data_IF_870781811102
#
_entry.id   IF_870781811102
#
_cell.length_a   1.000
_cell.length_b   1.000
_cell.length_c   1.000
_cell.angle_alpha   90.00
_cell.angle_beta   90.00
_cell.angle_gamma   90.00
#
_symmetry.space_group_name_H-M   'P 1'
#
loop_
_entity.id
_entity.type
_entity.pdbx_description
1 polymer ?
#
# COMPACT_ATOMS: atom_id res chain seq x y z
N UNK A 1 -5.17 9.26 -10.84
CA UNK A 1 -4.24 10.38 -11.28
C UNK A 1 -2.51 9.50 -11.24
N UNK A 2 -2.07 9.46 -12.74
CA UNK A 2 -0.54 9.02 -12.55
C UNK A 2 0.30 10.11 -11.71
N UNK A 3 1.28 9.17 -11.40
CA UNK A 3 2.62 9.68 -10.75
C UNK A 3 3.19 9.65 -11.62
N UNK A 4 4.28 10.79 -11.62
CA UNK A 4 5.19 11.40 -12.72
C UNK A 4 6.78 11.52 -12.11
N UNK A 5 6.88 11.50 -10.97
CA UNK A 5 8.12 11.74 -10.23
C UNK A 5 8.09 10.97 -8.96
N UNK A 6 8.37 9.75 -8.74
CA UNK A 6 8.07 8.53 -7.85
C UNK A 6 8.70 8.56 -6.69
N UNK A 7 9.92 10.14 -6.78
CA UNK A 7 10.83 10.10 -5.49
C UNK A 7 10.07 10.87 -4.82
N UNK A 8 9.42 12.49 -5.54
CA UNK A 8 8.90 13.75 -5.07
C UNK A 8 7.03 13.32 -4.29
N UNK A 9 6.87 12.72 -5.44
CA UNK A 9 5.20 12.55 -5.54
C UNK A 9 4.64 11.06 -4.86
N UNK A 10 5.94 10.12 -4.83
CA UNK A 10 5.58 8.93 -3.89
C UNK A 10 6.38 9.04 -2.50
N UNK A 11 7.38 8.77 -2.56
CA UNK A 11 8.59 8.16 -1.88
C UNK A 11 8.45 8.59 -0.87
N UNK A 12 9.02 10.09 -1.06
CA UNK A 12 9.01 11.27 -0.04
C UNK A 12 7.92 11.82 0.66
N UNK A 13 7.38 11.49 0.52
CA UNK A 13 5.71 11.76 1.12
C UNK A 13 5.44 10.55 2.00
N UNK A 14 5.74 9.35 2.27
CA UNK A 14 5.80 8.39 3.41
C UNK A 14 7.01 8.39 4.43
N UNK A 15 7.36 8.98 4.55
CA UNK A 15 8.42 9.98 5.44
C UNK A 15 7.48 10.33 6.90
N UNK A 16 8.13 9.87 7.62
CA UNK A 16 7.35 9.58 9.26
C UNK A 16 5.97 9.57 9.47
N UNK A 17 5.12 8.38 8.77
CA UNK A 17 4.33 7.80 8.92
C UNK A 17 4.14 6.46 8.69
N UNK A 18 3.11 6.13 9.26
CA UNK A 18 3.05 4.25 9.15
C UNK A 18 2.60 4.55 7.74
N UNK A 19 2.77 2.87 7.47
CA UNK A 19 2.72 2.87 5.83
C UNK A 19 1.94 1.73 5.84
N UNK A 20 0.64 1.54 5.19
CA UNK A 20 -0.01 0.11 5.08
C UNK A 20 0.25 -0.15 3.38
N UNK A 21 0.98 -1.76 3.70
CA UNK A 21 1.06 -2.42 2.10
C UNK A 21 0.44 -3.67 1.54
N UNK A 22 -0.13 -3.70 1.43
CA UNK A 22 -1.25 -4.85 0.88
C UNK A 22 -0.73 -5.45 -0.75
N UNK A 23 -0.30 -6.62 -0.48
CA UNK A 23 0.43 -7.36 -1.77
C UNK A 23 -0.33 -8.91 -1.99
N UNK A 24 -0.28 -9.01 -3.33
CA UNK A 24 -1.37 -9.60 -3.76
C UNK A 24 -0.26 -11.23 -3.70
N UNK A 25 -0.73 -11.89 -3.89
CA UNK A 25 -0.19 -13.26 -3.64
C UNK A 25 0.08 -14.21 -4.83
N UNK A 26 1.27 -13.24 -5.56
CA UNK A 26 1.89 -13.53 -6.96
C UNK A 26 3.56 -13.24 -6.53
N UNK A 27 4.49 -13.59 -8.00
CA UNK A 27 5.60 -13.73 -7.90
C UNK A 27 6.63 -12.33 -7.90
N UNK A 28 5.37 -11.92 -9.07
CA UNK A 28 6.10 -9.99 -9.41
C UNK A 28 5.87 -9.41 -8.05
N UNK A 29 4.64 -9.56 -7.13
CA UNK A 29 4.17 -8.52 -6.15
C UNK A 29 5.26 -9.20 -5.24
N UNK A 30 5.71 -10.22 -4.76
CA UNK A 30 6.43 -10.31 -3.73
C UNK A 30 7.86 -9.71 -3.87
N UNK A 31 8.23 -10.19 -5.21
CA UNK A 31 9.87 -9.22 -5.57
C UNK A 31 9.83 -7.44 -5.49
N UNK A 32 8.78 -6.81 -5.88
CA UNK A 32 8.17 -5.39 -5.79
C UNK A 32 8.13 -5.38 -4.27
N UNK A 33 7.56 -6.01 -3.44
CA UNK A 33 7.64 -5.57 -2.01
C UNK A 33 9.05 -5.78 -1.48
N UNK A 34 9.69 -6.84 -2.06
CA UNK A 34 11.03 -7.05 -1.25
C UNK A 34 12.02 -5.71 -1.43
N UNK A 35 11.78 -5.01 -2.75
CA UNK A 35 12.50 -4.32 -2.78
C UNK A 35 12.30 -2.74 -1.58
N UNK A 36 10.90 -2.34 -2.08
CA UNK A 36 10.37 -2.12 -1.32
C UNK A 36 10.92 -1.45 0.37
N UNK A 37 10.60 -3.22 0.95
CA UNK A 37 11.11 -3.04 2.22
C UNK A 37 12.29 -3.06 2.65
N UNK A 38 13.40 -3.15 1.89
CA UNK A 38 14.55 -2.75 1.85
C UNK A 38 15.01 -1.26 1.61
N UNK A 39 13.85 0.16 0.89
CA UNK A 39 14.10 0.89 1.12
C UNK A 39 13.62 1.33 2.40
N UNK A 40 12.52 1.21 2.44
CA UNK A 40 11.78 1.35 3.78
C UNK A 40 12.75 1.20 5.20
N UNK A 41 13.41 -0.25 5.21
CA UNK A 41 14.24 -0.71 6.05
C UNK A 41 15.78 0.97 6.25
N UNK A 42 16.35 1.00 4.70
CA UNK A 42 17.37 1.87 4.96
C UNK A 42 16.63 3.31 5.67
N UNK A 43 15.57 4.12 5.34
CA UNK A 43 15.19 5.00 5.21
C UNK A 43 14.15 5.22 7.29
N UNK A 44 14.07 3.92 7.29
CA UNK A 44 13.43 3.86 9.22
C UNK A 44 12.22 3.83 9.02
N UNK A 45 11.52 3.80 7.35
CA UNK A 45 9.65 4.39 7.42
C UNK A 45 9.23 3.11 7.55
N UNK A 46 8.15 3.41 9.11
CA UNK A 46 6.91 2.24 9.68
C UNK A 46 6.23 1.88 9.03
N UNK A 47 6.35 0.10 8.53
CA UNK A 47 5.24 -0.19 7.75
C UNK A 47 4.38 -1.14 8.44
N UNK A 48 3.47 -1.81 7.68
CA UNK A 48 2.95 -3.51 8.07
C UNK A 48 2.72 -3.41 6.76
N UNK A 49 3.18 -5.03 6.22
CA UNK A 49 2.73 -5.49 4.86
C UNK A 49 2.28 -6.85 5.27
N UNK A 50 0.84 -6.77 4.52
CA UNK A 50 -0.21 -7.77 5.05
C UNK A 50 -0.39 -8.19 3.22
N UNK A 51 0.03 -9.27 3.32
CA UNK A 51 -0.59 -10.36 2.05
C UNK A 51 -2.20 -10.58 2.08
N UNK A 52 -2.41 -10.30 0.43
CA UNK A 52 -4.07 -10.43 0.29
C UNK A 52 -4.30 -11.47 -1.42
N UNK A 53 -4.97 -12.06 -1.08
CA UNK A 53 -5.77 -13.57 -1.79
C UNK A 53 -6.55 -13.46 -2.75
N UNK A 54 -7.26 -12.20 -2.82
CA UNK A 54 -8.74 -11.48 -3.47
C UNK A 54 -8.77 -10.13 -3.04
N UNK A 55 -9.79 -9.95 -3.92
CA UNK A 55 -11.01 -8.71 -3.93
C UNK A 55 -11.40 -8.91 -2.04
N UNK A 56 -12.01 -9.87 -1.41
CA UNK A 56 -12.48 -10.12 -0.55
C UNK A 56 -11.30 -9.46 1.05
N UNK A 57 -9.87 -10.73 0.78
CA UNK A 57 -8.94 -10.10 1.44
C UNK A 57 -8.63 -8.94 1.39
N UNK A 58 -8.46 -8.06 0.20
CA UNK A 58 -8.20 -6.78 0.02
C UNK A 58 -8.67 -5.92 1.08
N UNK A 59 -10.67 -5.87 0.96
CA UNK A 59 -11.59 -5.52 1.64
C UNK A 59 -11.16 -6.02 3.47
N UNK A 60 -11.00 -7.17 3.59
CA UNK A 60 -10.92 -7.33 5.26
C UNK A 60 -9.33 -6.56 5.63
N UNK A 61 -8.52 -7.21 4.89
CA UNK A 61 -6.88 -6.62 5.41
C UNK A 61 -7.00 -4.58 5.47
N UNK A 62 -7.29 -4.21 4.67
CA UNK A 62 -7.58 -2.98 4.95
C UNK A 62 -8.52 -2.37 6.18
N UNK A 63 -9.36 -2.86 6.40
CA UNK A 63 -10.86 -2.78 7.26
C UNK A 63 -9.87 -2.87 8.26
N UNK A 64 -9.31 -3.99 8.70
CA UNK A 64 -8.54 -4.48 10.07
C UNK A 64 -7.33 -3.90 10.22
N UNK A 65 -6.77 -3.06 8.99
CA UNK A 65 -5.27 -2.48 9.41
C UNK A 65 -5.29 -0.88 9.32
N UNK A 66 -6.50 -0.38 8.53
CA UNK A 66 -6.84 1.21 8.32
C UNK A 66 -6.75 2.49 8.97
N UNK A 67 -6.90 1.80 10.43
CA UNK A 67 -7.31 2.54 11.37
C UNK A 67 -5.79 3.52 11.64
N UNK A 68 -6.31 5.10 11.90
CA UNK A 68 -5.51 5.73 11.92
C UNK A 68 -4.17 6.11 10.49
N UNK A 69 -4.01 5.17 9.58
CA UNK A 69 -2.95 5.39 8.43
C UNK A 69 -3.67 5.92 7.74
N UNK A 70 -3.11 6.86 6.84
CA UNK A 70 -3.21 7.57 6.49
C UNK A 70 -2.61 7.21 4.14
N UNK A 71 -1.79 6.02 4.41
CA UNK A 71 -0.85 5.95 3.49
C UNK A 71 -0.99 4.47 2.93
N UNK A 72 -1.54 3.90 2.04
CA UNK A 72 -2.00 2.82 1.76
C UNK A 72 -1.33 2.53 -0.08
N UNK A 73 -0.21 1.63 0.25
CA UNK A 73 0.26 0.80 -0.90
C UNK A 73 -0.20 -0.52 -1.08
N UNK A 74 -0.99 -0.23 -2.51
CA UNK A 74 -1.36 -1.83 -3.74
C UNK A 74 -0.73 -2.35 -4.34
N UNK A 75 0.13 -3.69 -4.08
CA UNK A 75 1.09 -4.11 -5.44
C UNK A 75 0.56 -5.21 -5.86
N UNK A 76 0.43 -4.86 -6.95
CA UNK A 76 -0.56 -5.69 -7.96
C UNK A 76 -1.55 -6.28 -7.67
N UNK A 77 -2.17 -5.75 -6.85
CA UNK A 77 -3.52 -5.33 -6.93
C UNK A 77 -4.82 -4.11 -7.06
N UNK A 78 -5.82 -4.14 -7.19
CA UNK A 78 -6.65 -3.10 -7.15
C UNK A 78 -7.03 -1.67 -8.30
N UNK A 79 -5.63 -2.33 -9.27
CA UNK A 79 -5.66 -1.03 -10.77
C UNK A 79 -6.63 -1.68 -11.43
N UNK A 80 -7.55 -2.53 -11.34
CA UNK A 80 -8.99 -2.84 -12.35
C UNK A 80 -10.12 -2.50 -11.96
N UNK A 81 -9.66 -2.18 -10.16
CA UNK A 81 -11.24 -1.90 -9.61
C UNK A 81 -11.22 -0.47 -9.57
N UNK A 82 -12.70 0.08 -8.95
CA UNK A 82 -12.83 0.92 -8.33
C UNK A 82 -12.58 0.94 -6.70
N UNK A 83 -11.22 1.58 -6.65
CA UNK A 83 -10.60 1.03 -5.31
C UNK A 83 -11.52 1.98 -4.13
N UNK A 84 -12.07 2.99 -4.60
CA UNK A 84 -12.51 4.05 -3.71
C UNK A 84 -13.80 3.93 -3.16
N UNK A 85 -14.92 3.07 -4.17
CA UNK A 85 -16.25 2.61 -4.16
C UNK A 85 -16.12 1.50 -3.46
N UNK A 86 -15.09 0.65 -3.48
CA UNK A 86 -14.75 -0.60 -2.87
C UNK A 86 -14.30 -0.88 -0.93
N UNK A 87 -12.78 0.25 -0.94
CA UNK A 87 -12.57 0.42 0.16
C UNK A 87 -13.12 1.10 1.20
N UNK A 88 -14.11 2.31 0.25
CA UNK A 88 -14.59 3.26 1.10
C UNK A 88 -13.47 4.39 2.20
N UNK A 89 -12.38 4.33 1.90
CA UNK A 89 -11.69 5.34 2.60
C UNK A 89 -11.87 6.25 3.35
N UNK A 90 -11.45 6.72 4.70
CA UNK A 90 -11.84 7.78 5.15
C UNK A 90 -10.99 9.12 4.21
N UNK A 91 -11.52 10.39 4.36
CA UNK A 91 -11.24 11.55 3.54
C UNK A 91 -9.82 12.44 3.48
N UNK A 92 -8.89 11.58 4.07
CA UNK A 92 -7.41 11.82 4.51
C UNK A 92 -6.46 10.70 4.41
N UNK A 93 -6.94 9.48 4.25
CA UNK A 93 -6.35 7.93 3.22
C UNK A 93 -6.05 8.35 2.14
#
# INVERSE_FOLDING_TARGET
MLVKDFRKDFYDILQHQRVLVLVAFDVDALCACKILQYLFQCDQILYTVVPVDGLQGLEHAFLENAEGIRHVILINCGATIDVVEMLQPDDHV
#
